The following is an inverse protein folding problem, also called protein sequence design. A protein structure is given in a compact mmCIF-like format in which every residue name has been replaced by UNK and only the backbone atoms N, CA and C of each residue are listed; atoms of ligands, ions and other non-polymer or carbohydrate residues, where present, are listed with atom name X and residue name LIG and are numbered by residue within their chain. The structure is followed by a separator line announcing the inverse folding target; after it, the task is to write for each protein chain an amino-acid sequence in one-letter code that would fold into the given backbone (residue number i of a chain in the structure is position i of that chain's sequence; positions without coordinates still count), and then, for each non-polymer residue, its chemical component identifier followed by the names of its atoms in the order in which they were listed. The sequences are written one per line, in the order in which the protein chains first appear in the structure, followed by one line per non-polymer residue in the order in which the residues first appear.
data_IF_329573885585
#
_entry.id   IF_329573885585
#
_cell.length_a   1.000
_cell.length_b   1.000
_cell.length_c   1.000
_cell.angle_alpha   90.00
_cell.angle_beta   90.00
_cell.angle_gamma   90.00
#
_symmetry.space_group_name_H-M   'P 1'
#
loop_
_entity.id
_entity.type
_entity.pdbx_description
1 polymer ?
#
# COMPACT_ATOMS: atom_id res chain seq x y z
N UNK A 1 1.17 -6.92 -15.65
CA UNK A 1 1.85 -6.49 -14.43
C UNK A 1 1.77 -5.34 -14.60
N UNK A 2 1.35 -4.76 -13.39
CA UNK A 2 1.69 -2.84 -13.05
C UNK A 2 2.31 -2.54 -12.39
N UNK A 3 3.52 -1.90 -12.91
CA UNK A 3 4.79 -1.27 -12.07
C UNK A 3 4.21 -0.66 -10.99
N UNK A 4 3.09 -0.02 -11.11
CA UNK A 4 3.15 0.57 -9.65
C UNK A 4 2.76 -0.12 -8.71
N UNK A 5 2.02 -1.11 -8.79
CA UNK A 5 1.65 -2.20 -7.66
C UNK A 5 2.72 -2.75 -7.12
N UNK A 6 3.68 -3.39 -8.06
CA UNK A 6 5.15 -4.20 -7.55
C UNK A 6 5.81 -3.02 -6.61
N UNK A 7 6.01 -1.90 -7.41
CA UNK A 7 6.79 -0.83 -6.36
C UNK A 7 5.96 -0.48 -4.84
N UNK A 8 4.58 -0.64 -4.88
CA UNK A 8 3.60 0.21 -4.15
C UNK A 8 3.80 -1.71 -3.05
N UNK A 9 4.12 -2.69 -3.31
CA UNK A 9 4.10 -3.59 -2.44
C UNK A 9 5.67 -4.38 -2.47
N UNK A 10 6.33 -3.50 -2.57
CA UNK A 10 8.09 -3.75 -1.91
C UNK A 10 8.16 -2.07 -1.71
N UNK A 11 7.40 -1.48 -1.37
CA UNK A 11 7.77 -0.14 -0.54
C UNK A 11 7.55 -0.22 1.13
N UNK A 12 8.04 -1.11 1.63
CA UNK A 12 7.45 -1.25 2.98
C UNK A 12 7.99 -2.71 3.62
N UNK A 13 7.00 -2.72 5.18
CA UNK A 13 7.43 -4.08 5.56
C UNK A 13 6.13 -4.65 6.05
N UNK A 14 5.38 -5.89 6.07
CA UNK A 14 4.36 -6.45 6.68
C UNK A 14 4.40 -7.01 7.58
N UNK A 15 3.24 -6.56 8.85
CA UNK A 15 3.70 -7.36 10.36
C UNK A 15 2.52 -7.97 9.79
N UNK A 16 2.65 -9.99 10.61
CA UNK A 16 2.03 -10.86 10.22
C UNK A 16 1.12 -11.11 11.56
N UNK A 17 0.34 -11.23 11.04
CA UNK A 17 -1.30 -12.27 12.38
C UNK A 17 -0.35 -13.64 12.98
N UNK A 18 0.21 -13.57 13.98
CA UNK A 18 0.83 -14.59 14.65
C UNK A 18 -0.15 -16.24 14.92
N UNK A 19 -1.04 -15.50 14.81
CA UNK A 19 -2.27 -16.92 15.14
C UNK A 19 -3.01 -16.23 14.38
N UNK A 20 -4.59 -17.67 13.66
CA UNK A 20 -5.89 -17.58 12.86
C UNK A 20 -6.94 -17.08 14.26
N UNK A 21 -7.32 -15.74 13.69
CA UNK A 21 -8.96 -15.84 14.25
C UNK A 21 -10.10 -15.06 13.85
N UNK A 22 -10.92 -15.19 14.42
CA UNK A 22 -12.53 -14.63 12.89
C UNK A 22 -12.84 -13.81 14.28
N UNK A 23 -13.68 -12.67 13.58
CA UNK A 23 -14.39 -11.51 14.02
C UNK A 23 -15.70 -11.28 13.20
N UNK A 24 -16.58 -11.35 14.29
CA UNK A 24 -17.98 -11.26 13.57
C UNK A 24 -18.89 -9.93 14.42
N UNK A 25 -19.35 -9.26 13.64
CA UNK A 25 -19.41 -8.00 14.07
C UNK A 25 -20.99 -7.80 13.52
N UNK A 26 -22.14 -7.33 14.23
CA UNK A 26 -23.06 -7.92 14.18
C UNK A 26 -24.12 -6.81 13.54
N UNK A 27 -23.35 -5.89 13.35
CA UNK A 27 -24.00 -4.23 13.11
C UNK A 27 -24.23 -3.35 13.78
N UNK A 28 -23.96 -3.58 14.95
CA UNK A 28 -24.32 -2.58 15.98
C UNK A 28 -23.48 -1.85 16.19
N UNK A 29 -23.80 -0.45 17.38
CA UNK A 29 -23.13 0.76 17.33
C UNK A 29 -21.38 0.21 18.79
N UNK A 30 -22.04 -0.66 19.37
CA UNK A 30 -21.18 -0.96 20.48
C UNK A 30 -19.51 -1.97 20.48
N UNK A 31 -18.98 -2.23 21.39
CA UNK A 31 -17.94 -2.61 21.28
C UNK A 31 -18.20 -4.02 21.45
N UNK A 32 -19.05 -4.46 22.39
CA UNK A 32 -19.57 -5.62 22.06
C UNK A 32 -20.34 -6.38 21.22
N UNK A 33 -20.51 -5.49 19.88
CA UNK A 33 -21.20 -6.00 18.96
C UNK A 33 -19.96 -6.64 18.18
N UNK A 34 -19.22 -6.76 18.25
CA UNK A 34 -17.64 -8.01 17.99
C UNK A 34 -17.42 -8.97 18.33
N UNK A 35 -17.94 -10.06 18.15
CA UNK A 35 -17.20 -11.11 19.19
C UNK A 35 -15.87 -11.98 18.07
N UNK A 36 -15.20 -11.90 19.04
CA UNK A 36 -13.79 -12.11 18.53
C UNK A 36 -13.67 -13.75 19.09
N UNK A 37 -12.73 -14.49 18.49
CA UNK A 37 -13.04 -16.26 18.58
C UNK A 37 -11.67 -16.67 18.08
N UNK A 38 -10.78 -17.34 18.53
CA UNK A 38 -9.31 -17.45 18.76
C UNK A 38 -9.47 -18.62 17.76
N UNK A 39 -9.23 -19.13 16.14
CA UNK A 39 -9.22 -21.19 15.79
C UNK A 39 -8.64 -22.01 17.15
N UNK A 40 -7.81 -21.60 17.90
CA UNK A 40 -8.01 -22.33 19.08
C UNK A 40 -7.30 -21.68 20.72
N UNK A 41 -7.99 -22.36 21.60
CA UNK A 41 -7.72 -21.69 22.82
C UNK A 41 -6.33 -20.87 23.22
N UNK A 42 -6.48 -19.45 23.24
CA UNK A 42 -5.19 -18.43 23.63
C UNK A 42 -5.28 -17.06 24.27
N UNK A 43 -4.56 -17.35 25.67
CA UNK A 43 -5.10 -16.43 26.76
C UNK A 43 -4.48 -14.71 26.00
N UNK A 44 -3.37 -15.28 24.71
CA UNK A 44 -3.09 -13.34 24.86
C UNK A 44 -4.02 -13.19 23.70
N UNK A 45 -4.81 -13.59 23.16
CA UNK A 45 -5.43 -13.18 21.94
C UNK A 45 -6.39 -11.36 22.76
N UNK A 46 -6.61 -11.44 23.36
CA UNK A 46 -7.17 -9.81 23.95
C UNK A 46 -5.72 -8.66 23.82
N UNK A 47 -4.97 -9.16 24.18
CA UNK A 47 -3.61 -8.13 23.68
C UNK A 47 -3.08 -8.11 22.22
N UNK A 48 -3.97 -8.86 21.56
CA UNK A 48 -2.98 -8.83 19.94
C UNK A 48 -4.66 -8.12 19.55
N UNK A 49 -5.73 -8.55 19.72
CA UNK A 49 -6.64 -7.95 18.72
C UNK A 49 -8.01 -7.50 19.88
N UNK A 50 -8.94 -6.65 19.80
CA UNK A 50 -10.08 -6.54 20.81
C UNK A 50 -10.80 -5.31 19.71
N UNK A 51 -12.06 -5.31 20.29
CA UNK A 51 -12.95 -4.23 19.92
C UNK A 51 -12.94 -3.06 20.61
N UNK A 52 -12.20 -1.90 20.64
CA UNK A 52 -12.00 -0.72 21.17
C UNK A 52 -12.91 0.70 20.90
N UNK A 53 -13.06 0.86 19.61
CA UNK A 53 -13.49 2.27 18.65
C UNK A 53 -15.22 2.13 18.73
N UNK A 54 -15.61 0.83 18.72
CA UNK A 54 -16.68 0.83 18.50
C UNK A 54 -17.37 1.02 17.19
N UNK A 55 -18.75 0.68 17.12
CA UNK A 55 -19.18 1.04 15.16
C UNK A 55 -18.46 0.25 14.34
N UNK A 56 -17.87 -1.34 14.65
CA UNK A 56 -17.64 -2.24 13.64
C UNK A 56 -15.94 -1.83 13.30
N UNK A 57 -14.78 -1.41 14.29
CA UNK A 57 -13.67 -1.58 14.02
C UNK A 57 -13.01 -2.77 15.05
N UNK A 58 -12.06 -2.65 14.66
CA UNK A 58 -11.48 -4.05 14.77
C UNK A 58 -10.37 -3.61 15.27
N UNK A 59 -9.35 -3.71 16.39
CA UNK A 59 -8.42 -3.19 16.50
C UNK A 59 -6.98 -4.36 16.64
N UNK A 60 -6.26 -3.87 16.31
CA UNK A 60 -4.95 -4.96 15.94
C UNK A 60 -3.91 -4.09 16.61
N UNK A 61 -3.07 -5.05 17.19
CA UNK A 61 -1.75 -3.90 18.41
C UNK A 61 -0.45 -5.11 17.50
N UNK A 62 0.25 -4.03 16.98
CA UNK A 62 1.61 -4.40 16.34
C UNK A 62 2.28 -5.74 17.43
N UNK A 63 2.35 -5.14 18.76
CA UNK A 63 3.10 -5.17 19.83
C UNK A 63 4.76 -5.02 19.61
N UNK A 64 4.71 -3.82 18.88
CA UNK A 64 5.95 -3.13 18.93
C UNK A 64 5.92 -1.64 19.37
N UNK A 65 7.18 -1.30 19.85
CA UNK A 65 7.36 0.64 19.46
C UNK A 65 8.13 0.87 18.74
N UNK A 66 7.94 1.60 17.38
CA UNK A 66 8.80 1.92 16.28
C UNK A 66 9.32 3.23 16.83
N UNK A 67 10.68 3.63 16.24
CA UNK A 67 11.35 4.74 16.39
C UNK A 67 12.03 4.75 14.86
N UNK A 68 11.78 6.02 14.77
CA UNK A 68 12.73 6.49 13.34
C UNK A 68 13.87 7.51 13.71
N UNK A 69 14.67 8.38 12.92
CA UNK A 69 15.14 9.18 13.09
C UNK A 69 14.51 10.98 12.68
N UNK A 70 14.86 11.95 13.44
CA UNK A 70 14.41 12.97 13.08
C UNK A 70 13.44 13.05 12.07
N UNK A 71 12.42 14.02 11.85
CA UNK A 71 11.69 14.72 10.88
C UNK A 71 11.15 13.16 10.14
N UNK A 72 11.41 12.12 10.85
CA UNK A 72 10.35 10.27 9.69
C UNK A 72 9.50 10.01 10.69
N UNK A 73 8.56 9.82 10.12
CA UNK A 73 7.26 9.12 10.51
C UNK A 73 6.82 7.67 9.80
N UNK A 74 6.03 7.36 9.83
CA UNK A 74 5.67 5.94 9.73
C UNK A 74 3.76 6.11 8.82
N UNK A 75 3.95 5.77 7.75
CA UNK A 75 2.50 5.21 7.52
C UNK A 75 2.35 3.73 8.20
N UNK A 76 0.84 3.36 8.71
CA UNK A 76 0.69 2.18 8.91
C UNK A 76 -0.51 2.20 8.19
N UNK A 77 -1.44 0.83 7.62
CA UNK A 77 -2.04 0.64 6.68
C UNK A 77 -2.08 -1.23 6.18
N UNK A 78 -3.08 -1.42 5.44
CA UNK A 78 -3.12 -2.62 5.00
C UNK A 78 -2.01 -2.66 3.89
N UNK A 79 -1.73 -4.08 3.48
CA UNK A 79 -0.36 -4.17 2.84
C UNK A 79 -0.74 -3.76 1.79
N UNK A 80 -0.38 -3.06 0.66
CA UNK A 80 -0.75 -2.42 -0.74
C UNK A 80 -1.67 -3.71 -1.49
N UNK A 81 -2.55 -3.53 -2.28
CA UNK A 81 -2.94 -4.26 -3.34
C UNK A 81 -3.66 -5.81 -2.74
N UNK A 82 -3.52 -5.85 -1.18
CA UNK A 82 -3.90 -7.04 -0.48
C UNK A 82 -5.50 -7.01 0.33
N UNK A 83 -6.42 -7.78 -0.72
CA UNK A 83 -7.86 -7.39 -0.76
C UNK A 83 -8.35 -8.66 0.12
N UNK A 84 -9.52 -7.68 1.43
CA UNK A 84 -9.65 -8.68 1.88
C UNK A 84 -11.51 -8.33 2.02
N UNK A 85 -12.15 -9.16 2.09
CA UNK A 85 -13.65 -9.09 1.94
C UNK A 85 -14.07 -9.02 3.21
N UNK A 86 -15.18 -8.16 3.19
CA UNK A 86 -15.90 -7.49 4.60
C UNK A 86 -15.12 -6.88 5.61
N UNK A 87 -13.94 -6.44 5.52
CA UNK A 87 -13.08 -5.40 6.06
C UNK A 87 -12.50 -4.63 5.41
N UNK A 88 -12.12 -3.40 5.45
CA UNK A 88 -11.12 -2.13 4.98
C UNK A 88 -9.86 -1.73 5.97
N UNK A 89 -9.04 -1.84 6.02
CA UNK A 89 -7.39 -1.45 6.62
C UNK A 89 -8.11 0.24 6.44
N UNK A 90 -7.62 0.95 7.50
CA UNK A 90 -7.38 1.89 8.13
C UNK A 90 -6.19 2.42 8.01
N UNK A 91 -5.97 3.72 7.46
CA UNK A 91 -4.61 4.03 7.29
C UNK A 91 -4.21 5.18 8.24
N UNK A 92 -3.27 5.34 8.86
CA UNK A 92 -2.81 6.19 10.06
C UNK A 92 -1.25 6.51 9.72
N UNK A 93 -0.72 7.80 10.20
CA UNK A 93 0.62 8.42 10.35
C UNK A 93 0.48 8.09 11.63
N UNK A 94 2.02 7.88 12.14
CA UNK A 94 2.54 7.97 13.24
C UNK A 94 3.88 8.36 13.04
N UNK A 95 3.85 9.70 13.96
CA UNK A 95 5.10 10.37 14.40
C UNK A 95 6.21 9.75 15.31
N UNK A 96 6.81 8.40 14.72
CA UNK A 96 7.62 7.53 14.81
C UNK A 96 9.24 8.53 15.68
N UNK A 97 9.38 9.52 14.93
CA UNK A 97 10.39 10.13 15.38
C UNK A 97 10.29 10.54 16.87
N UNK A 98 9.35 11.12 17.57
CA UNK A 98 9.13 11.85 18.89
C UNK A 98 8.28 10.65 19.71
N UNK A 99 7.29 9.93 19.67
CA UNK A 99 6.42 9.42 19.92
C UNK A 99 6.70 8.21 20.60
N UNK A 100 6.24 8.45 22.18
CA UNK A 100 6.62 7.27 23.25
C UNK A 100 5.99 6.37 23.51
N UNK A 101 5.30 5.77 22.85
CA UNK A 101 4.43 5.04 23.19
C UNK A 101 3.28 4.40 21.64
N UNK A 102 3.16 3.05 21.35
CA UNK A 102 2.20 2.16 20.59
C UNK A 102 1.45 2.69 19.73
N UNK A 103 1.18 2.24 18.39
CA UNK A 103 0.18 2.53 17.76
C UNK A 103 -0.75 1.21 17.72
N UNK A 104 -2.32 1.48 17.27
CA UNK A 104 -3.04 0.52 17.10
C UNK A 104 -3.21 0.32 15.03
N UNK A 105 -3.12 -0.90 14.63
CA UNK A 105 -3.56 -0.86 13.34
C UNK A 105 -5.52 -1.39 13.11
N UNK A 106 -6.19 -0.06 13.04
CA UNK A 106 -7.43 -0.19 12.89
C UNK A 106 -8.17 -0.90 11.78
N UNK A 107 -8.73 -1.47 11.13
CA UNK A 107 -9.62 -1.97 10.22
C UNK A 107 -11.44 -1.89 10.75
N UNK A 108 -11.78 -1.43 9.85
CA UNK A 108 -13.09 -0.73 9.95
C UNK A 108 -14.19 -2.29 9.10
N UNK A 109 -15.09 -3.15 9.44
CA UNK A 109 -15.82 -4.04 8.71
C UNK A 109 -16.88 -3.23 7.78
N UNK A 110 -17.28 -2.58 7.39
CA UNK A 110 -17.89 -2.73 5.72
C UNK A 110 -19.49 -3.55 5.65
N UNK A 111 -19.73 -4.37 6.16
CA UNK A 111 -20.90 -4.42 6.47
C UNK A 111 -20.85 -5.54 7.43
N UNK A 112 -22.23 -5.72 8.58
CA UNK A 112 -22.34 -6.96 9.20
C UNK A 112 -21.37 -8.40 8.78
N UNK A 113 -21.17 -9.27 9.21
CA UNK A 113 -20.96 -10.73 9.19
C UNK A 113 -19.29 -11.03 9.50
N UNK A 114 -19.07 -12.58 9.53
CA UNK A 114 -17.88 -12.55 9.94
C UNK A 114 -16.55 -12.54 8.96
N UNK A 115 -15.10 -12.17 9.58
CA UNK A 115 -14.04 -12.30 8.45
C UNK A 115 -12.99 -12.74 9.71
N UNK A 116 -11.99 -14.04 8.83
CA UNK A 116 -11.35 -14.31 9.52
C UNK A 116 -9.94 -14.13 9.56
N UNK A 117 -8.58 -14.17 10.18
CA UNK A 117 -7.57 -13.32 9.77
C UNK A 117 -6.72 -14.83 9.95
N UNK A 118 -6.08 -15.20 9.00
CA UNK A 118 -5.06 -16.30 9.38
C UNK A 118 -3.78 -16.37 9.69
N UNK A 119 -3.04 -17.20 10.34
CA UNK A 119 -1.85 -16.91 10.95
C UNK A 119 -0.82 -16.60 9.84
N UNK A 120 -0.34 -15.84 9.39
CA UNK A 120 1.04 -15.44 8.70
C UNK A 120 0.18 -14.11 7.69
N UNK A 121 -1.01 -13.93 7.79
CA UNK A 121 -0.99 -12.90 6.52
C UNK A 121 -1.17 -11.88 7.44
N UNK A 122 -0.71 -10.81 6.08
CA UNK A 122 -0.77 -9.70 7.23
C UNK A 122 -2.00 -8.57 7.12
N UNK A 123 -1.66 -8.17 8.05
CA UNK A 123 -2.52 -7.63 8.93
C UNK A 123 -2.47 -6.21 9.25
N UNK A 124 -1.04 -5.58 8.87
CA UNK A 124 -0.32 -4.65 9.30
C UNK A 124 0.89 -3.95 7.99
N UNK A 125 1.06 -3.18 7.38
CA UNK A 125 1.86 -2.75 6.45
C UNK A 125 2.48 -1.25 6.77
N UNK A 126 4.10 -1.15 6.62
CA UNK A 126 4.44 -0.39 7.64
C UNK A 126 5.21 0.49 6.73
N UNK A 127 5.38 1.46 6.28
CA UNK A 127 6.11 2.15 5.05
C UNK A 127 6.37 3.68 5.70
N UNK A 128 7.90 3.99 6.09
CA UNK A 128 8.63 5.06 6.80
C UNK A 128 8.86 6.20 5.23
N UNK A 129 8.29 7.13 6.30
CA UNK A 129 8.49 8.17 5.03
C UNK A 129 8.91 9.80 6.13
N UNK A 130 9.53 10.82 4.99
CA UNK A 130 9.94 12.34 5.58
C UNK A 130 8.73 12.90 5.62
N UNK A 131 8.05 12.73 6.83
CA UNK A 131 5.92 13.26 6.94
C UNK A 131 5.93 14.60 7.03
N UNK A 132 7.14 15.33 7.84
CA UNK A 132 7.29 16.98 7.79
C UNK A 132 7.72 17.81 6.06
N UNK A 133 8.39 17.09 5.56
CA UNK A 133 8.51 17.65 4.07
C UNK A 133 7.83 17.49 3.27
N UNK A 134 6.24 17.05 3.62
CA UNK A 134 5.34 17.41 2.57
C UNK A 134 4.75 18.51 2.94
N UNK A 135 5.03 18.55 3.95
CA UNK A 135 4.12 20.46 4.60
C UNK A 135 4.90 21.71 3.83
N UNK A 136 6.10 21.15 3.14
CA UNK A 136 6.89 22.34 1.97
C UNK A 136 6.59 22.34 1.03
N UNK A 137 5.63 21.26 0.38
CA UNK A 137 5.11 21.32 -1.42
C UNK A 137 4.06 22.14 -1.22
N UNK A 138 3.81 23.42 -2.17
CA UNK A 138 2.60 23.67 -2.42
C UNK A 138 2.31 23.38 -3.77
N UNK A 139 1.58 22.33 -4.05
CA UNK A 139 0.73 21.73 -5.53
C UNK A 139 0.51 22.77 -6.25
N UNK A 140 0.59 22.96 -7.95
CA UNK A 140 0.61 24.03 -8.44
C UNK A 140 -0.33 23.77 -9.63
N UNK A 141 -0.94 23.54 -9.95
CA UNK A 141 -2.42 23.79 -11.44
C UNK A 141 -2.12 24.45 -12.42
N UNK A 142 -1.42 23.57 -13.85
CA UNK A 142 -1.55 24.08 -14.66
C UNK A 142 -1.70 23.42 -16.23
N UNK A 143 -2.00 23.97 -17.31
CA UNK A 143 -2.13 23.58 -18.21
C UNK A 143 -1.21 22.84 -19.36
N UNK A 144 -1.08 21.95 -20.01
CA UNK A 144 -0.16 21.23 -20.78
C UNK A 144 0.33 22.43 -21.93
N UNK A 145 -0.72 23.31 -22.23
CA UNK A 145 -0.03 24.29 -22.82
C UNK A 145 1.02 24.99 -22.56
N UNK A 146 0.72 25.25 -20.74
CA UNK A 146 2.17 25.93 -20.54
C UNK A 146 3.57 25.83 -20.18
N UNK A 147 3.21 23.90 -21.05
CA UNK A 147 4.40 23.54 -21.21
C UNK A 147 4.64 22.56 -21.87
N UNK A 148 5.27 23.71 -22.94
CA UNK A 148 5.17 22.84 -24.54
C UNK A 148 6.33 21.90 -24.65
N UNK A 149 7.16 21.82 -23.87
CA UNK A 149 8.49 20.26 -24.04
C UNK A 149 7.55 19.62 -23.33
N UNK A 150 6.86 19.37 -22.15
CA UNK A 150 6.43 17.89 -21.50
C UNK A 150 4.84 17.32 -22.09
N UNK A 151 4.58 18.69 -23.67
CA UNK A 151 3.54 18.40 -23.72
C UNK A 151 3.83 17.39 -25.76
N UNK A 152 5.09 17.90 -25.52
CA UNK A 152 5.60 17.42 -27.12
C UNK A 152 5.46 15.61 -26.29
N UNK A 153 6.24 15.43 -24.76
CA UNK A 153 7.07 14.24 -24.77
C UNK A 153 5.39 13.23 -24.40
N UNK A 154 4.40 14.15 -24.64
CA UNK A 154 3.21 13.60 -23.78
C UNK A 154 2.72 12.88 -25.36
N UNK A 155 2.81 13.94 -26.09
CA UNK A 155 1.79 13.72 -27.50
C UNK A 155 2.92 12.65 -28.16
N UNK A 156 4.13 12.89 -28.39
CA UNK A 156 5.16 11.39 -28.98
C UNK A 156 5.06 9.91 -27.92
N UNK A 157 4.65 10.36 -26.51
CA UNK A 157 4.36 8.72 -26.19
C UNK A 157 2.57 8.12 -26.30
N UNK A 158 1.81 9.38 -26.68
CA UNK A 158 0.23 9.03 -27.03
C UNK A 158 0.45 8.10 -28.82
N UNK A 159 1.42 9.06 -29.62
CA UNK A 159 0.84 8.33 -30.54
C UNK A 159 1.96 7.17 -30.99
N UNK A 160 3.32 6.97 -30.22
CA UNK A 160 3.68 5.43 -30.25
C UNK A 160 3.05 4.61 -29.50
N UNK A 161 1.81 4.88 -28.43
CA UNK A 161 0.86 4.29 -27.48
C UNK A 161 -0.04 3.83 -28.83
N UNK A 162 -1.03 4.46 -29.42
CA UNK A 162 -1.99 3.98 -29.97
C UNK A 162 -1.11 3.39 -31.56
N UNK A 163 -0.35 3.49 -32.32
CA UNK A 163 0.87 2.73 -33.17
C UNK A 163 0.94 1.69 -32.85
N UNK A 164 1.00 1.80 -31.36
CA UNK A 164 1.12 -0.08 -30.68
C UNK A 164 0.06 -0.97 -30.84
N UNK A 165 -0.80 -0.08 -30.43
CA UNK A 165 -2.06 -0.99 -29.59
C UNK A 165 -2.71 -1.35 -31.49
N UNK A 166 -2.61 -0.27 -32.39
CA UNK A 166 -3.35 -0.89 -33.91
C UNK A 166 -2.59 -1.71 -34.27
N UNK A 167 -0.88 -1.93 -34.09
CA UNK A 167 -0.29 -3.41 -34.95
C UNK A 167 -1.08 -4.51 -34.05
N UNK A 168 -1.13 -4.38 -32.69
CA UNK A 168 -1.51 -5.50 -31.77
C UNK A 168 -3.01 -5.48 -31.96
N UNK A 169 -4.19 -4.96 -32.25
CA UNK A 169 -5.11 -5.72 -32.55
C UNK A 169 -5.40 -5.56 -34.34
N UNK A 170 -4.18 -5.46 -35.18
CA UNK A 170 -4.21 -6.36 -36.20
C UNK A 170 -3.06 -7.63 -36.41
N UNK A 171 -3.27 -7.73 -35.32
CA UNK A 171 -1.89 -9.14 -34.83
C UNK A 171 -0.82 -8.93 -35.96
N UNK A 172 -0.27 -8.31 -35.80
CA UNK A 172 1.99 -8.29 -36.47
C UNK A 172 2.36 -9.03 -35.13
N UNK A 173 3.08 -9.64 -35.62
CA UNK A 173 3.76 -10.70 -35.13
C UNK A 173 4.42 -10.34 -33.69
N UNK A 174 4.98 -9.00 -34.11
CA UNK A 174 6.33 -8.35 -33.07
C UNK A 174 5.88 -7.44 -32.63
N UNK A 175 4.18 -6.90 -32.36
CA UNK A 175 3.64 -6.41 -31.34
C UNK A 175 2.66 -7.80 -30.65
N UNK A 176 2.42 -8.33 -30.93
CA UNK A 176 1.94 -9.12 -30.12
C UNK A 176 3.02 -10.16 -28.76
N UNK A 177 4.41 -10.18 -29.57
CA UNK A 177 5.68 -11.05 -28.93
C UNK A 177 5.74 -9.94 -27.70
N UNK A 178 5.61 -8.69 -28.26
CA UNK A 178 5.93 -7.28 -27.07
C UNK A 178 4.80 -7.44 -26.25
N UNK A 179 3.42 -8.10 -26.71
CA UNK A 179 2.18 -7.84 -25.64
C UNK A 179 1.66 -6.78 -25.15
N UNK A 180 2.77 -5.52 -24.57
CA UNK A 180 2.40 -4.28 -24.14
C UNK A 180 3.43 -3.63 -23.99
N UNK A 181 2.96 -2.30 -24.38
CA UNK A 181 4.64 -1.24 -23.82
C UNK A 181 5.24 -0.74 -22.71
N UNK A 182 6.28 -1.34 -22.85
CA UNK A 182 7.31 -1.58 -21.61
C UNK A 182 7.94 -0.30 -20.81
N UNK A 183 7.92 1.05 -21.36
CA UNK A 183 8.48 1.64 -21.24
C UNK A 183 8.96 2.32 -19.73
N UNK A 184 8.04 2.60 -18.50
CA UNK A 184 7.71 2.37 -17.72
C UNK A 184 8.68 1.36 -16.85
N UNK A 185 8.04 0.24 -17.62
CA UNK A 185 8.91 -1.21 -16.91
C UNK A 185 10.06 -1.14 -17.08
N UNK A 186 11.15 -0.83 -17.83
CA UNK A 186 11.96 -0.81 -18.59
C UNK A 186 12.92 0.20 -18.05
N UNK A 187 12.65 1.18 -17.30
CA UNK A 187 13.17 2.81 -17.67
C UNK A 187 13.27 3.17 -18.28
N UNK A 188 12.82 3.47 -20.04
CA UNK A 188 13.08 3.63 -21.21
C UNK A 188 11.83 4.90 -21.36
N UNK A 189 12.06 5.62 -21.95
CA UNK A 189 11.55 6.51 -22.67
C UNK A 189 11.56 6.36 -24.27
N UNK A 190 10.23 6.80 -24.90
CA UNK A 190 10.71 6.90 -26.69
C UNK A 190 11.58 7.87 -26.86
N UNK A 191 12.71 7.40 -28.21
CA UNK A 191 14.19 7.56 -28.05
C UNK A 191 14.23 9.48 -28.59
N UNK A 192 13.38 9.85 -29.03
CA UNK A 192 12.92 11.06 -29.48
C UNK A 192 12.86 11.87 -28.28
N UNK A 193 12.67 11.88 -26.97
CA UNK A 193 12.92 11.78 -25.66
C UNK A 193 14.02 12.12 -24.82
N UNK A 194 14.57 11.54 -25.25
CA UNK A 194 16.04 11.38 -23.78
C UNK A 194 16.17 10.03 -23.69
N UNK A 195 16.96 10.12 -22.37
CA UNK A 195 17.11 8.91 -21.33
C UNK A 195 16.32 9.35 -20.35
N UNK A 196 15.76 7.86 -19.60
CA UNK A 196 14.86 7.88 -18.40
C UNK A 196 16.21 8.17 -17.54
N UNK A 197 15.58 8.73 -16.36
CA UNK A 197 16.46 8.50 -15.15
C UNK A 197 17.32 7.45 -14.50
N UNK A 198 18.71 7.24 -14.37
CA UNK A 198 19.19 6.33 -13.87
C UNK A 198 19.07 6.10 -12.51
N UNK A 199 18.01 6.77 -11.92
CA UNK A 199 17.59 5.93 -10.56
C UNK A 199 16.07 5.28 -10.86
N UNK A 200 15.68 5.15 -11.96
CA UNK A 200 14.54 4.17 -11.94
C UNK A 200 15.21 2.99 -11.17
N UNK A 201 13.81 2.17 -10.95
CA UNK A 201 14.23 1.14 -10.76
C UNK A 201 12.61 0.15 -10.34
N UNK A 202 12.38 -1.06 -10.72
CA UNK A 202 11.02 -1.73 -10.71
C UNK A 202 11.04 -2.63 -9.86
N UNK A 203 11.75 -2.35 -8.51
CA UNK A 203 11.58 -3.55 -7.19
C UNK A 203 12.18 -2.67 -6.31
N UNK A 204 11.42 -2.51 -5.15
CA UNK A 204 12.55 -2.08 -4.29
C UNK A 204 13.14 -3.54 -3.03
N UNK A 205 14.56 -3.23 -2.75
CA UNK A 205 15.17 -4.15 -1.96
C UNK A 205 14.98 -3.49 -1.03
N UNK A 206 14.47 -3.53 0.24
CA UNK A 206 14.77 -3.46 1.96
C UNK A 206 15.00 -4.11 1.93
N UNK A 207 16.13 -3.66 2.79
CA UNK A 207 16.59 -4.55 4.25
C UNK A 207 15.94 -5.22 5.32
N UNK A 208 15.91 -6.27 5.59
CA UNK A 208 14.66 -7.02 6.49
C UNK A 208 15.17 -6.73 8.15
N UNK A 209 13.60 -6.68 8.92
CA UNK A 209 14.49 -6.68 10.34
C UNK A 209 15.75 -7.53 10.88
N UNK A 210 16.19 -6.88 11.43
CA UNK A 210 17.27 -7.69 12.36
C UNK A 210 17.14 -7.75 14.01
N UNK A 211 16.92 -8.77 14.70
CA UNK A 211 16.89 -8.76 15.92
C UNK A 211 18.06 -8.42 16.58
N UNK A 212 18.15 -7.30 17.72
CA UNK A 212 18.93 -7.07 17.93
C UNK A 212 19.87 -7.49 19.27
#
# INVERSE_FOLDING_TARGET
RCLPLSMANTTGWEILCPFTFTADWNGGPSQDDITITPERPNPHLHHFVTSHFSRGVLTLHPQYLFRTPPGWGMLAGGAPNHVKDGIQPLVGLIETDWLPFPFTMNWIFTRPGKVTFQKGEPFCFITPFEHRKVETFQPVIRTMESNPNMKGQYEAWLKARSDFNSRLASGDPDAAREAWQRFYFKGEIPEALGAAPATHTNKRRLKSPRVG
#
